data_IF_916013499108
#
_entry.id   IF_916013499108
#
_cell.length_a   1.000
_cell.length_b   1.000
_cell.length_c   1.000
_cell.angle_alpha   90.00
_cell.angle_beta   90.00
_cell.angle_gamma   90.00
#
_symmetry.space_group_name_H-M   'P 1'
#
loop_
_entity.id
_entity.type
_entity.pdbx_description
1 polymer ?
#
# COMPACT_ATOMS: atom_id res chain seq x y z
N UNK A 1 15.42 -12.80 4.50
CA UNK A 1 14.81 -12.05 4.26
C UNK A 1 13.47 -12.36 5.59
N UNK A 2 13.27 -11.27 6.10
CA UNK A 2 12.73 -11.66 7.52
C UNK A 2 10.86 -10.50 7.93
N UNK A 3 10.14 -10.92 7.94
CA UNK A 3 8.49 -10.21 8.07
C UNK A 3 8.79 -9.45 9.09
N UNK A 4 8.13 -8.42 9.26
CA UNK A 4 7.70 -7.88 10.13
C UNK A 4 6.19 -7.73 10.64
N UNK A 5 6.08 -8.37 12.02
CA UNK A 5 5.45 -8.15 13.29
C UNK A 5 4.72 -6.90 13.44
N UNK A 6 3.75 -6.58 13.23
CA UNK A 6 3.44 -4.45 13.12
C UNK A 6 2.09 -4.57 14.36
N UNK A 7 1.41 -5.72 14.45
CA UNK A 7 0.12 -6.03 15.66
C UNK A 7 0.66 -6.21 16.52
N UNK A 8 -0.05 -5.62 17.86
CA UNK A 8 0.15 -6.04 19.50
C UNK A 8 -1.12 -6.86 19.54
N UNK A 9 -1.77 -7.00 19.06
CA UNK A 9 -3.44 -7.73 18.88
C UNK A 9 -3.28 -9.34 18.12
N UNK A 10 -2.45 -9.26 17.11
CA UNK A 10 -2.46 -10.29 16.59
C UNK A 10 -1.20 -10.77 16.25
N UNK A 11 -1.16 -11.92 15.27
CA UNK A 11 0.30 -12.45 14.87
C UNK A 11 0.32 -11.71 13.30
N UNK A 12 -0.25 -10.74 13.16
CA UNK A 12 -0.31 -10.23 11.45
C UNK A 12 1.39 -10.09 11.23
N UNK A 13 2.00 -10.06 10.21
CA UNK A 13 3.10 -9.33 9.80
C UNK A 13 2.93 -9.28 8.21
N UNK A 14 3.78 -7.96 7.77
CA UNK A 14 3.76 -7.55 6.55
C UNK A 14 5.51 -8.07 5.94
N UNK A 15 5.77 -8.52 5.05
CA UNK A 15 6.95 -9.09 3.81
C UNK A 15 8.52 -8.49 4.45
N UNK A 16 7.72 -7.27 3.83
CA UNK A 16 8.84 -6.48 4.22
C UNK A 16 8.00 -4.64 4.12
N UNK A 17 9.42 -4.18 5.11
CA UNK A 17 8.72 -2.63 5.44
C UNK A 17 10.19 -2.48 5.71
N UNK A 18 10.63 -1.11 4.21
CA UNK A 18 12.03 -0.34 4.12
C UNK A 18 11.40 0.96 5.29
N UNK A 19 12.50 1.15 6.13
CA UNK A 19 12.63 2.34 7.16
C UNK A 19 13.50 3.47 7.11
N UNK A 20 13.05 4.66 7.12
CA UNK A 20 14.53 5.43 6.87
C UNK A 20 14.17 6.17 8.14
N UNK A 21 15.51 6.22 8.88
CA UNK A 21 15.75 6.61 10.26
C UNK A 21 14.29 6.23 11.33
N UNK A 22 14.04 5.26 11.20
CA UNK A 22 12.99 4.55 11.90
C UNK A 22 11.45 5.08 11.78
N UNK A 23 11.35 5.79 10.67
CA UNK A 23 9.84 5.55 9.59
C UNK A 23 9.72 4.62 8.71
N UNK A 24 8.64 4.30 9.08
CA UNK A 24 8.27 3.11 7.66
C UNK A 24 7.75 3.86 6.75
N UNK A 25 8.52 4.02 5.12
CA UNK A 25 8.50 4.23 3.82
C UNK A 25 7.59 3.80 3.18
N UNK A 26 7.27 2.13 3.25
CA UNK A 26 6.41 1.66 2.22
C UNK A 26 6.22 0.10 3.19
N UNK A 27 5.35 -0.37 2.98
CA UNK A 27 4.69 -2.08 3.11
C UNK A 27 5.19 -2.61 1.83
N UNK A 28 5.37 -3.92 1.87
CA UNK A 28 5.27 -4.67 0.57
C UNK A 28 4.96 -6.64 0.76
N UNK A 29 3.64 -7.02 0.44
CA UNK A 29 3.09 -8.00 0.21
C UNK A 29 3.83 -8.88 -0.91
N UNK A 30 4.83 -9.96 -0.52
CA UNK A 30 5.16 -10.29 -1.37
C UNK A 30 4.87 -12.24 -1.98
N UNK A 31 4.91 -12.40 -3.31
CA UNK A 31 4.24 -13.57 -3.94
C UNK A 31 5.35 -13.89 -4.88
N UNK A 32 5.30 -15.39 -4.23
CA UNK A 32 6.23 -16.34 -5.72
C UNK A 32 5.96 -16.67 -6.69
N UNK A 33 5.79 -16.85 -8.13
CA UNK A 33 5.52 -17.49 -9.60
C UNK A 33 5.55 -19.16 -9.24
N UNK A 34 4.46 -19.81 -9.08
CA UNK A 34 4.08 -20.50 -9.65
C UNK A 34 2.47 -21.22 -8.75
N UNK A 35 2.10 -20.63 -8.23
CA UNK A 35 0.75 -20.89 -7.68
C UNK A 35 -0.08 -19.06 -7.39
N UNK A 36 0.56 -18.09 -7.07
CA UNK A 36 0.07 -17.20 -6.42
C UNK A 36 0.41 -16.25 -7.00
N UNK A 37 -0.68 -15.26 -7.58
CA UNK A 37 -0.72 -14.04 -8.18
C UNK A 37 -0.51 -12.51 -7.53
N UNK A 38 -0.31 -11.04 -8.04
CA UNK A 38 -0.64 -10.13 -7.43
C UNK A 38 -2.32 -9.78 -6.84
N UNK A 39 -2.71 -10.63 -7.56
CA UNK A 39 -4.12 -10.32 -6.99
C UNK A 39 -4.00 -11.34 -5.23
N UNK A 40 -3.68 -12.27 -5.38
CA UNK A 40 -3.44 -12.93 -3.56
C UNK A 40 -2.62 -11.90 -2.62
N UNK A 41 -1.74 -11.06 -3.16
CA UNK A 41 -1.46 -9.84 -2.36
C UNK A 41 -2.27 -8.50 -2.14
N UNK A 42 -2.78 -8.01 -3.47
CA UNK A 42 -4.11 -7.23 -3.26
C UNK A 42 -5.20 -7.45 -1.88
N UNK A 43 -5.47 -8.98 -2.18
CA UNK A 43 -6.64 -9.26 -1.31
C UNK A 43 -6.46 -9.29 -0.05
N UNK A 44 -5.00 -10.10 0.42
CA UNK A 44 -4.15 -9.95 1.87
C UNK A 44 -4.53 -9.09 2.09
N UNK A 45 -4.11 -7.85 1.04
CA UNK A 45 -4.21 -6.27 1.93
C UNK A 45 -5.61 -5.63 2.05
N UNK A 46 -6.78 -5.97 1.73
CA UNK A 46 -8.03 -5.74 1.25
C UNK A 46 -8.92 -6.09 3.06
N UNK A 47 -8.30 -8.06 3.11
CA UNK A 47 -8.87 -8.40 4.02
C UNK A 47 -8.70 -8.69 5.17
N UNK A 48 -6.98 -8.77 5.50
CA UNK A 48 -6.48 -9.09 6.30
C UNK A 48 -5.29 -8.04 6.64
N UNK A 49 -4.91 -7.31 6.31
CA UNK A 49 -4.28 -5.94 6.63
C UNK A 49 -4.87 -5.13 7.12
N UNK A 50 -5.92 -4.93 7.87
CA UNK A 50 -6.79 -3.58 7.72
C UNK A 50 -6.11 -2.54 8.87
N UNK A 51 -6.04 -1.61 8.30
CA UNK A 51 -5.84 -0.56 9.47
C UNK A 51 -6.42 -0.35 10.37
N UNK A 52 -7.92 -0.66 10.96
CA UNK A 52 -8.71 -0.59 11.90
C UNK A 52 -9.38 -2.07 11.59
N UNK A 53 -8.89 -3.22 12.57
CA UNK A 53 -9.59 -4.55 12.40
C UNK A 53 -10.91 -3.88 13.69
N UNK A 54 -11.61 -4.84 13.01
CA UNK A 54 -13.03 -5.12 13.80
C UNK A 54 -12.73 -5.68 15.08
N UNK A 55 -13.19 -5.03 16.00
CA UNK A 55 -13.33 -5.35 17.75
C UNK A 55 -11.48 -5.08 18.48
N UNK A 56 -10.73 -4.33 17.76
CA UNK A 56 -9.89 -3.40 18.38
C UNK A 56 -10.12 -2.13 18.14
N UNK A 57 -9.86 -1.48 19.20
CA UNK A 57 -10.35 -0.06 20.03
C UNK A 57 -8.86 0.85 19.08
N UNK A 58 -7.66 0.42 19.15
CA UNK A 58 -6.82 1.23 18.36
C UNK A 58 -7.30 0.50 16.74
N UNK A 59 -6.33 1.47 15.76
CA UNK A 59 -5.77 1.75 14.81
C UNK A 59 -4.31 0.78 14.56
N UNK A 60 -4.09 0.24 13.83
CA UNK A 60 -2.57 -0.59 13.35
C UNK A 60 -1.98 0.74 12.54
N UNK A 61 -0.91 1.22 13.40
CA UNK A 61 -0.18 2.21 13.42
C UNK A 61 0.66 2.17 11.76
N UNK A 62 1.45 1.34 11.58
CA UNK A 62 1.89 0.98 10.73
C UNK A 62 1.31 1.15 9.06
N UNK A 63 0.00 1.03 8.96
CA UNK A 63 -1.20 0.50 8.13
C UNK A 63 -1.81 2.04 8.15
N UNK A 64 -1.93 2.66 9.08
CA UNK A 64 -2.47 3.45 9.00
C UNK A 64 -2.60 5.29 8.43
N UNK A 65 -3.81 5.98 7.98
CA UNK A 65 -2.97 6.57 6.52
C UNK A 65 -3.70 7.87 7.82
N UNK A 66 -3.30 9.03 8.34
CA UNK A 66 -1.24 9.42 7.15
C UNK A 66 -0.34 8.94 7.50
N UNK A 67 0.14 8.61 8.94
CA UNK A 67 0.49 8.71 9.31
C UNK A 67 1.87 7.40 9.63
N UNK A 68 1.24 6.20 9.12
CA UNK A 68 1.69 4.75 8.99
C UNK A 68 2.83 4.91 7.64
N UNK A 69 3.02 3.64 6.97
CA UNK A 69 3.28 3.83 5.50
C UNK A 69 3.01 4.63 4.36
N UNK A 70 3.53 5.38 3.72
CA UNK A 70 3.42 6.17 2.44
C UNK A 70 2.84 5.48 1.66
N UNK A 71 3.46 3.98 1.20
CA UNK A 71 3.12 3.09 0.31
C UNK A 71 2.50 1.79 0.47
N UNK A 72 1.83 1.16 -0.11
CA UNK A 72 1.70 -0.44 0.14
C UNK A 72 1.33 -0.68 -1.23
N UNK A 73 2.94 -2.38 -1.47
CA UNK A 73 3.16 -2.67 -2.82
C UNK A 73 2.33 -3.93 -2.27
N UNK A 74 1.88 -4.19 -3.54
CA UNK A 74 1.43 -5.93 -3.35
C UNK A 74 2.28 -6.19 -4.78
N UNK A 75 3.12 -7.56 -4.75
CA UNK A 75 4.21 -7.66 -5.42
C UNK A 75 4.42 -8.75 -5.88
N UNK A 76 4.08 -9.57 -7.13
CA UNK A 76 4.42 -10.90 -8.07
C UNK A 76 5.73 -10.82 -8.70
N UNK A 77 5.62 -11.87 -9.10
CA UNK A 77 7.07 -11.82 -10.22
C UNK A 77 6.70 -11.29 -11.36
N UNK A 78 5.55 -11.13 -12.05
CA UNK A 78 5.15 -10.56 -13.20
C UNK A 78 4.46 -9.46 -13.31
N UNK A 79 4.14 -8.97 -11.76
CA UNK A 79 3.25 -7.50 -11.93
C UNK A 79 3.53 -6.67 -10.68
N UNK A 80 3.59 -5.32 -10.45
CA UNK A 80 3.52 -4.90 -9.18
C UNK A 80 2.18 -3.50 -8.92
N UNK A 81 1.54 -3.56 -7.89
CA UNK A 81 0.63 -3.01 -7.85
C UNK A 81 0.74 -2.11 -6.91
N UNK A 82 0.63 -0.93 -6.27
CA UNK A 82 0.40 0.19 -5.34
C UNK A 82 -1.07 1.31 -5.01
N UNK A 83 -0.77 1.17 -3.39
CA UNK A 83 -1.78 2.35 -3.00
C UNK A 83 -1.22 2.87 -1.77
N UNK A 84 -2.10 3.87 -2.04
CA UNK A 84 -1.19 5.04 -0.62
C UNK A 84 -2.21 4.84 0.63
N UNK A 85 -3.18 4.60 0.49
CA UNK A 85 -4.64 4.57 1.34
C UNK A 85 -4.83 2.83 1.68
N UNK A 86 -5.09 2.15 2.82
CA UNK A 86 -5.97 1.36 2.69
C UNK A 86 -7.35 1.41 3.50
N UNK A 87 -8.16 0.75 2.54
CA UNK A 87 -9.53 0.86 2.65
C UNK A 87 -10.47 0.00 2.99
N UNK A 88 -9.84 -1.00 3.18
CA UNK A 88 -10.45 -2.12 3.17
C UNK A 88 -10.66 -2.94 2.24
N UNK A 89 -11.97 -3.52 1.88
CA UNK A 89 -12.47 -4.38 0.53
C UNK A 89 -12.49 -3.16 -0.33
N UNK A 90 -12.92 -2.16 -0.34
CA UNK A 90 -13.24 -0.62 -1.36
C UNK A 90 -11.53 -0.68 -2.08
N UNK A 91 -10.43 -1.14 -1.31
CA UNK A 91 -9.31 -0.59 -1.85
C UNK A 91 -8.86 -0.89 -3.05
N UNK A 92 -8.61 0.24 -4.08
CA UNK A 92 -8.27 -0.10 -5.45
C UNK A 92 -6.71 0.01 -5.49
N UNK A 93 -6.06 -0.98 -5.79
CA UNK A 93 -5.11 -1.30 -6.36
C UNK A 93 -4.37 -0.53 -7.51
N UNK A 94 -3.64 0.02 -7.70
CA UNK A 94 -2.94 1.20 -9.29
C UNK A 94 -1.58 0.24 -9.38
N UNK A 95 -1.80 -0.33 -11.00
CA UNK A 95 -0.39 -0.83 -11.57
C UNK A 95 1.01 -0.04 -11.29
N UNK A 96 1.88 -0.38 -10.70
CA UNK A 96 3.23 0.42 -10.51
C UNK A 96 3.96 1.14 -11.24
N UNK A 97 4.21 -0.10 -12.38
CA UNK A 97 4.16 -0.20 -14.01
C UNK A 97 3.33 -0.21 -15.15
N UNK A 98 2.94 0.61 -15.34
CA UNK A 98 2.48 0.29 -16.87
C UNK A 98 2.18 0.39 -17.83
N UNK A 99 3.82 0.70 -18.26
CA UNK A 99 4.80 1.04 -19.91
C UNK A 99 4.00 1.76 -20.43
N UNK A 100 4.73 2.21 -21.45
CA UNK A 100 4.20 3.28 -22.28
C UNK A 100 4.95 2.51 -23.85
N UNK A 101 4.52 2.05 -24.42
CA UNK A 101 4.54 1.35 -25.76
C UNK A 101 5.88 0.44 -26.29
N UNK A 102 5.79 0.27 -24.72
CA UNK A 102 7.50 -0.96 -24.87
C UNK A 102 8.75 -0.20 -24.04
N UNK A 103 8.30 0.87 -23.32
CA UNK A 103 9.57 1.74 -22.37
C UNK A 103 8.61 1.96 -21.18
N UNK A 104 9.81 1.95 -20.09
CA UNK A 104 9.36 2.33 -18.90
C UNK A 104 8.43 3.70 -18.49
N UNK A 105 7.47 3.59 -18.21
CA UNK A 105 6.59 4.94 -17.73
C UNK A 105 4.96 4.47 -17.55
N UNK A 106 4.18 5.22 -17.28
CA UNK A 106 2.77 5.47 -16.99
C UNK A 106 2.47 6.60 -17.74
N UNK A 107 1.24 6.25 -19.22
CA UNK A 107 0.89 6.95 -20.34
C UNK A 107 0.21 8.11 -19.35
N UNK A 108 0.65 9.56 -19.72
CA UNK A 108 -0.65 10.63 -19.28
C UNK A 108 -1.90 10.11 -19.89
N UNK A 109 -2.16 10.30 -18.56
CA UNK A 109 -3.94 9.94 -18.29
C UNK A 109 -4.86 10.85 -18.79
N UNK A 110 -5.80 11.01 -19.76
CA UNK A 110 -6.54 11.91 -20.48
C UNK A 110 -7.90 11.93 -19.76
N UNK A 111 -8.07 11.44 -18.04
CA UNK A 111 -9.35 11.79 -17.33
C UNK A 111 -8.56 11.75 -15.61
N UNK A 112 -9.28 12.45 -15.35
CA UNK A 112 -9.14 12.60 -13.43
C UNK A 112 -9.31 11.23 -13.35
N UNK A 113 -8.35 10.01 -13.01
CA UNK A 113 -7.60 9.82 -11.66
C UNK A 113 -6.27 9.27 -12.06
N UNK A 114 -5.38 10.53 -12.58
CA UNK A 114 -4.09 10.98 -12.12
C UNK A 114 -3.75 11.26 -10.43
N UNK A 115 -3.48 10.61 -9.62
CA UNK A 115 -2.89 10.69 -7.94
C UNK A 115 -1.58 10.44 -8.88
N UNK A 116 -0.60 11.74 -9.36
CA UNK A 116 0.31 11.95 -9.43
C UNK A 116 1.05 11.92 -8.01
N UNK A 117 1.70 11.30 -7.18
CA UNK A 117 2.20 11.77 -5.61
C UNK A 117 2.97 13.49 -6.03
N UNK A 118 2.00 14.19 -6.22
CA UNK A 118 2.03 15.67 -5.96
C UNK A 118 1.63 15.93 -4.45
N UNK A 119 2.75 16.03 -3.80
CA UNK A 119 3.07 16.29 -2.33
C UNK A 119 2.07 17.57 -2.10
N UNK A 120 1.11 18.28 -3.33
CA UNK A 120 0.65 19.40 -2.39
C UNK A 120 -1.05 19.25 -2.48
N UNK A 121 -1.30 17.80 -2.85
CA UNK A 121 -2.85 17.65 -2.45
C UNK A 121 -3.21 16.79 -0.76
N UNK A 122 -2.29 16.34 -0.57
CA UNK A 122 -2.12 15.68 0.70
C UNK A 122 -2.41 16.58 2.11
N UNK A 123 -1.56 17.53 1.92
CA UNK A 123 -1.97 18.87 2.76
C UNK A 123 -2.71 19.91 2.37
N UNK A 124 -3.88 19.90 2.89
CA UNK A 124 -4.98 20.95 2.22
C UNK A 124 -6.52 20.73 2.49
N UNK A 125 -6.96 21.29 4.13
CA UNK A 125 -7.87 22.00 4.85
C UNK A 125 -7.92 21.91 5.82
N UNK A 126 -7.04 22.44 6.44
CA UNK A 126 -6.54 22.63 8.33
C UNK A 126 -5.92 24.02 8.82
N UNK A 127 -5.60 25.28 7.74
CA UNK A 127 -5.31 26.19 8.22
C UNK A 127 -6.24 27.24 7.73
N UNK A 128 -7.11 27.61 8.30
CA UNK A 128 -7.55 29.02 8.02
C UNK A 128 -8.76 28.89 9.01
N UNK A 129 -9.09 29.97 10.16
CA UNK A 129 -10.28 29.53 11.24
C UNK A 129 -9.78 29.69 12.51
#
# INVERSE_FOLDING_TARGET
MRQVRYSLHNENAIDLVPFLNGLPVATAELKSDFTQSVEDAVDQYRFDRLPKPKGQSAAEPLLSFPNGALVHFAVSSREVRMITRLQGAHTVFLPFIRGDRGAAGNPPTSGTVTAPLTCGKLFGRGIAG
#
